data_IF_273464772492
#
_entry.id   IF_273464772492
#
_cell.length_a   1.000
_cell.length_b   1.000
_cell.length_c   1.000
_cell.angle_alpha   90.00
_cell.angle_beta   90.00
_cell.angle_gamma   90.00
#
_symmetry.space_group_name_H-M   'P 1'
#
loop_
_entity.id
_entity.type
_entity.pdbx_description
1 polymer ?
#
# COMPACT_ATOMS: atom_id res chain seq x y z
N UNK A 1 0.25 -15.50 9.97
CA UNK A 1 -0.62 -14.07 9.16
C UNK A 1 -1.54 -14.55 8.56
N UNK A 2 -1.38 -14.80 6.80
CA UNK A 2 -2.37 -15.54 6.45
C UNK A 2 -3.28 -16.64 6.44
N UNK A 3 -3.02 -17.56 7.66
CA UNK A 3 -3.55 -18.56 8.48
C UNK A 3 -4.88 -17.47 9.39
N UNK A 4 -4.46 -16.65 9.73
CA UNK A 4 -5.18 -15.76 10.76
C UNK A 4 -6.19 -14.85 10.09
N UNK A 5 -6.00 -14.08 8.82
CA UNK A 5 -7.18 -13.46 8.09
C UNK A 5 -6.46 -12.48 8.25
N UNK A 6 -5.22 -11.60 8.84
CA UNK A 6 -4.89 -10.30 9.52
C UNK A 6 -4.12 -9.73 8.27
N UNK A 7 -3.55 -10.44 7.32
CA UNK A 7 -2.73 -9.73 6.10
C UNK A 7 -3.05 -10.19 5.20
N UNK A 8 -3.57 -9.96 3.76
CA UNK A 8 -3.47 -10.12 2.20
C UNK A 8 -2.62 -10.91 2.04
N UNK A 9 -2.21 -12.45 1.34
CA UNK A 9 -1.23 -12.95 0.72
C UNK A 9 -0.53 -12.33 -0.27
N UNK A 10 -0.82 -11.11 -0.75
CA UNK A 10 -0.66 -10.50 -1.80
C UNK A 10 0.51 -9.49 -1.12
N UNK A 11 -0.12 -8.75 -0.04
CA UNK A 11 0.70 -7.54 0.63
C UNK A 11 1.42 -8.48 1.31
N UNK A 12 1.38 -9.53 2.01
CA UNK A 12 2.65 -10.28 2.50
C UNK A 12 3.38 -10.34 2.04
N UNK A 13 3.42 -11.13 0.12
CA UNK A 13 4.40 -11.46 -0.32
C UNK A 13 5.29 -9.49 -0.74
N UNK A 14 4.45 -9.02 -1.02
CA UNK A 14 4.77 -7.78 -1.31
C UNK A 14 5.70 -6.57 -0.15
N UNK A 15 5.37 -6.54 0.94
CA UNK A 15 6.04 -6.28 2.31
C UNK A 15 7.42 -6.96 2.23
N UNK A 16 7.61 -8.43 2.27
CA UNK A 16 8.46 -9.25 2.28
C UNK A 16 9.22 -9.27 1.03
N UNK A 17 9.42 -8.73 0.06
CA UNK A 17 9.80 -8.21 -1.53
C UNK A 17 10.73 -7.12 -1.36
N UNK A 18 9.64 -5.80 -0.87
CA UNK A 18 10.23 -4.74 -0.20
C UNK A 18 11.47 -4.67 0.69
N UNK A 19 10.97 -5.42 1.46
CA UNK A 19 11.78 -5.28 2.83
C UNK A 19 13.43 -6.11 2.37
N UNK A 20 13.64 -7.06 1.49
CA UNK A 20 14.59 -7.76 1.23
C UNK A 20 15.40 -7.15 0.79
N UNK A 21 15.25 -6.09 -0.25
CA UNK A 21 15.67 -4.79 -0.95
C UNK A 21 16.19 -3.35 0.05
N UNK A 22 16.05 -3.49 1.49
CA UNK A 22 15.92 -2.60 2.14
C UNK A 22 17.13 -3.03 3.42
N UNK A 23 17.87 -2.35 3.67
CA UNK A 23 18.60 -2.17 4.63
C UNK A 23 17.75 -2.08 6.11
N UNK A 24 17.85 -2.51 7.20
CA UNK A 24 17.56 -2.35 8.45
C UNK A 24 17.52 -0.96 8.69
N UNK A 25 18.31 -0.17 7.93
CA UNK A 25 18.02 1.37 8.92
C UNK A 25 16.80 1.82 8.01
N UNK A 26 16.02 1.16 6.94
CA UNK A 26 15.51 2.08 6.01
C UNK A 26 13.94 1.54 6.13
N UNK A 27 14.23 0.08 6.82
CA UNK A 27 12.85 -0.46 7.25
C UNK A 27 12.13 0.40 7.96
N UNK A 28 12.38 0.89 9.20
CA UNK A 28 11.63 1.70 9.95
C UNK A 28 11.03 3.23 8.95
N UNK A 29 11.71 3.65 8.27
CA UNK A 29 11.17 4.68 7.31
C UNK A 29 9.54 4.04 6.35
N UNK A 30 10.54 2.65 5.63
CA UNK A 30 9.49 1.90 5.02
C UNK A 30 7.94 1.76 5.93
N UNK A 31 8.44 1.09 7.09
CA UNK A 31 6.85 0.95 7.51
C UNK A 31 6.18 2.26 8.15
N UNK A 32 6.66 2.83 8.15
CA UNK A 32 6.24 4.55 8.36
C UNK A 32 5.51 5.11 7.49
N UNK A 33 6.19 5.22 6.45
CA UNK A 33 5.70 5.70 5.20
C UNK A 33 4.40 4.77 4.64
N UNK A 34 4.73 3.75 4.88
CA UNK A 34 3.79 2.39 4.49
C UNK A 34 2.70 2.86 4.91
N UNK A 35 2.51 3.07 6.52
CA UNK A 35 1.44 2.88 7.41
C UNK A 35 0.86 4.45 7.06
N UNK A 36 1.64 5.69 7.04
CA UNK A 36 0.92 7.10 6.91
C UNK A 36 -0.26 6.93 5.72
N UNK A 37 0.39 5.98 4.32
CA UNK A 37 -0.25 6.02 3.09
C UNK A 37 -1.29 5.23 3.15
N UNK A 38 -1.23 4.26 3.63
CA UNK A 38 -2.07 2.97 4.18
C UNK A 38 -3.19 3.77 4.98
N UNK A 39 -2.97 4.36 5.75
CA UNK A 39 -4.44 5.55 6.56
C UNK A 39 -4.71 6.16 5.90
N UNK A 40 -4.24 7.17 5.24
CA UNK A 40 -4.57 7.88 4.06
C UNK A 40 -5.69 6.90 2.93
N UNK A 41 -5.16 5.74 2.76
CA UNK A 41 -5.73 5.67 2.02
C UNK A 41 -7.21 4.74 2.48
N UNK A 42 -6.75 4.12 3.79
CA UNK A 42 -8.44 3.63 4.35
C UNK A 42 -9.00 4.75 4.67
N UNK A 43 -9.20 6.15 4.72
CA UNK A 43 -9.63 6.98 5.22
C UNK A 43 -10.60 7.45 3.61
N UNK A 44 -9.80 7.94 2.48
CA UNK A 44 -10.21 7.77 1.51
C UNK A 44 -11.49 6.70 1.02
N UNK A 45 -11.20 5.64 1.32
CA UNK A 45 -12.05 4.70 0.95
C UNK A 45 -13.45 4.62 1.91
N UNK A 46 -13.33 5.07 3.50
CA UNK A 46 -14.11 5.05 3.59
C UNK A 46 -14.94 6.04 3.45
N UNK A 47 -14.67 7.33 2.71
CA UNK A 47 -15.37 8.71 2.67
C UNK A 47 -16.00 7.88 1.28
N UNK A 48 -15.29 7.31 0.29
CA UNK A 48 -15.80 6.55 -1.02
C UNK A 48 -16.91 5.97 -0.91
N UNK A 49 -16.94 5.06 0.03
CA UNK A 49 -17.93 4.02 0.68
C UNK A 49 -19.12 4.88 1.08
N UNK A 50 -18.85 6.02 2.09
CA UNK A 50 -19.65 6.54 2.55
C UNK A 50 -20.77 7.46 1.82
N UNK A 51 -19.57 8.54 0.76
CA UNK A 51 -20.21 9.21 -0.38
C UNK A 51 -21.67 8.60 -0.97
N UNK A 52 -22.68 8.68 -1.41
CA UNK A 52 -23.60 8.70 -2.70
C UNK A 52 -22.96 9.18 -4.03
N UNK A 53 -21.99 8.08 -4.63
CA UNK A 53 -21.32 7.98 -5.97
C UNK A 53 -22.63 8.50 -6.75
N UNK A 54 -22.33 9.28 -7.99
CA UNK A 54 -23.36 10.05 -9.05
C UNK A 54 -23.23 8.62 -9.87
N UNK A 55 -24.53 8.05 -10.16
CA UNK A 55 -24.48 7.12 -11.57
C UNK A 55 -23.55 7.03 -12.73
N UNK A 56 -22.93 8.14 -13.35
CA UNK A 56 -21.93 8.19 -13.89
C UNK A 56 -20.87 7.33 -13.70
N UNK A 57 -20.32 7.08 -12.56
CA UNK A 57 -19.21 6.60 -12.09
C UNK A 57 -19.24 5.00 -11.91
N UNK A 58 -20.89 4.85 -11.08
CA UNK A 58 -21.01 3.95 -10.45
C UNK A 58 -20.99 2.83 -12.28
N UNK A 59 -21.29 2.96 -13.48
CA UNK A 59 -21.65 2.60 -14.51
C UNK A 59 -20.28 1.92 -15.35
N UNK A 60 -19.21 2.56 -14.25
CA UNK A 60 -18.02 1.68 -14.58
C UNK A 60 -17.66 0.47 -13.50
N UNK A 61 -17.70 -0.72 -13.94
CA UNK A 61 -17.24 -1.80 -12.96
C UNK A 61 -16.46 -2.32 -12.24
N UNK A 62 -15.24 -2.01 -12.50
CA UNK A 62 -14.45 -1.86 -11.45
C UNK A 62 -14.77 -1.10 -10.60
N UNK A 63 -15.36 0.27 -10.74
CA UNK A 63 -15.46 1.55 -9.42
C UNK A 63 -16.67 1.22 -8.94
N UNK A 64 -17.37 0.32 -9.21
CA UNK A 64 -18.90 -0.24 -8.79
C UNK A 64 -18.03 -1.22 -7.64
N UNK A 65 -17.27 -2.48 -8.29
CA UNK A 65 -17.13 -3.12 -7.13
C UNK A 65 -16.26 -2.63 -6.25
N UNK A 66 -15.05 -1.44 -6.25
CA UNK A 66 -14.73 -0.86 -5.52
C UNK A 66 -15.09 -0.07 -4.11
N UNK A 67 -16.41 0.32 -4.56
CA UNK A 67 -17.77 1.12 -3.72
C UNK A 67 -18.54 -0.24 -2.82
N UNK A 68 -18.64 -1.81 -3.27
CA UNK A 68 -18.81 -2.84 -2.14
C UNK A 68 -18.13 -2.36 -1.16
N UNK A 69 -18.87 -2.83 -0.28
CA UNK A 69 -18.49 -2.98 1.30
C UNK A 69 -17.22 -3.96 1.27
N UNK A 70 -17.89 -4.95 0.56
CA UNK A 70 -16.97 -6.71 0.24
C UNK A 70 -15.30 -6.63 -0.41
N UNK A 71 -15.26 -5.32 -1.25
CA UNK A 71 -14.12 -5.30 -1.79
C UNK A 71 -12.92 -4.97 -0.77
N UNK A 72 -12.00 -5.72 -0.75
CA UNK A 72 -10.81 -5.37 -0.18
C UNK A 72 -10.17 -3.92 -0.68
N UNK A 73 -9.37 -3.02 -0.11
CA UNK A 73 -8.83 -2.14 0.32
C UNK A 73 -7.39 -2.39 -0.89
N UNK A 74 -7.01 -1.82 -1.87
CA UNK A 74 -5.91 -2.07 -2.65
C UNK A 74 -4.89 -1.58 -1.89
N UNK A 75 -4.22 -2.09 -0.92
CA UNK A 75 -3.03 -1.88 -0.25
C UNK A 75 -1.88 -2.13 -0.23
N UNK A 76 -1.66 -2.82 -1.14
CA UNK A 76 -0.67 -2.84 -2.74
C UNK A 76 0.11 -1.53 -3.03
N UNK A 77 -0.76 -0.29 -3.04
CA UNK A 77 -0.66 1.18 -3.45
C UNK A 77 0.32 1.63 -2.24
N UNK A 78 -0.42 1.52 -0.76
CA UNK A 78 0.31 1.87 0.01
C UNK A 78 1.86 1.44 0.17
N UNK A 79 1.89 -0.08 0.00
CA UNK A 79 2.91 -0.20 0.04
C UNK A 79 3.90 -0.40 -1.14
N UNK A 80 3.64 0.14 -2.45
CA UNK A 80 4.73 0.60 -3.13
C UNK A 80 4.65 1.84 -3.04
N UNK A 81 4.20 2.58 -2.52
CA UNK A 81 4.76 4.51 -2.40
C UNK A 81 5.68 4.06 -1.09
N UNK A 82 5.35 3.39 -0.17
CA UNK A 82 6.60 3.14 0.74
C UNK A 82 8.21 2.83 0.42
N UNK A 83 7.84 1.84 -0.63
CA UNK A 83 8.98 1.55 -0.64
C UNK A 83 9.40 2.15 -1.80
N UNK A 84 8.53 2.66 -2.86
CA UNK A 84 9.59 3.80 -3.43
C UNK A 84 10.37 5.27 -2.16
N UNK A 85 9.39 5.44 -2.09
CA UNK A 85 10.07 6.31 -0.76
C UNK A 85 11.54 6.17 0.13
N UNK A 86 11.34 5.06 0.69
CA UNK A 86 12.56 4.53 1.49
C UNK A 86 13.61 3.79 0.68
N UNK A 87 13.62 3.34 -0.31
CA UNK A 87 14.12 2.89 -1.15
C UNK A 87 15.52 3.93 -1.69
N UNK A 88 15.08 5.51 -1.85
CA UNK A 88 16.67 6.59 -1.93
C UNK A 88 17.43 6.55 -0.45
N UNK A 89 16.89 6.03 0.23
CA UNK A 89 17.39 5.97 2.05
C UNK A 89 18.13 4.42 2.21
N UNK A 90 18.31 3.68 1.32
CA UNK A 90 18.68 2.27 1.35
C UNK A 90 20.19 2.37 1.32
N UNK A 91 20.78 1.61 2.08
CA UNK A 91 22.55 1.37 1.89
C UNK A 91 22.77 1.55 0.52
N UNK A 92 22.06 0.62 -0.04
CA UNK A 92 22.14 -0.09 -1.57
C UNK A 92 22.07 1.15 -2.35
N UNK A 93 21.14 1.93 -2.60
CA UNK A 93 21.23 3.16 -3.21
C UNK A 93 22.35 4.10 -2.98
N UNK A 94 22.68 4.32 -1.77
CA UNK A 94 23.85 5.23 -1.35
C UNK A 94 25.32 4.52 -1.99
N UNK A 95 25.23 3.09 -1.72
CA UNK A 95 26.89 2.70 -2.73
C UNK A 95 26.52 2.33 -4.12
N UNK A 96 25.16 2.29 -4.85
CA UNK A 96 25.53 2.44 -6.37
C UNK A 96 25.50 4.17 -6.82
N UNK A 97 25.24 5.17 -5.39
CA UNK A 97 25.99 6.42 -6.25
C UNK A 97 27.12 6.73 -5.75
N UNK A 98 28.04 5.73 -5.47
CA UNK A 98 29.39 6.08 -5.07
C UNK A 98 30.42 5.60 -6.06
N UNK A 99 29.71 4.80 -7.11
CA UNK A 99 30.61 4.50 -8.34
C UNK A 99 30.51 5.60 -9.49
#
# INVERSE_FOLDING_TARGET
>A
MFYFGWLGGGDAKLITAVSLWLDGGSLLRFFFTMAIWGGILALLFLFFRSARLPELLMKRPFIARLAEPSAGIPYGVAIAIGGILAYPHSALWQLAGRI
#
